data_IF_695767537799
#
_entry.id   IF_695767537799
#
_cell.length_a   1.000
_cell.length_b   1.000
_cell.length_c   1.000
_cell.angle_alpha   90.00
_cell.angle_beta   90.00
_cell.angle_gamma   90.00
#
_symmetry.space_group_name_H-M   'P 1'
#
loop_
_entity.id
_entity.type
_entity.pdbx_description
1 polymer ?
#
# COMPACT_ATOMS: atom_id res chain seq x y z
N UNK A 1 -11.98 16.40 -4.03
CA UNK A 1 -11.55 16.17 -2.39
C UNK A 1 -10.42 17.48 -2.60
N UNK A 2 -9.89 18.06 -1.24
CA UNK A 2 -9.24 18.91 -1.30
C UNK A 2 -7.97 18.18 -1.88
N UNK A 3 -6.97 19.17 -2.11
CA UNK A 3 -5.49 18.62 -2.72
C UNK A 3 -4.62 18.15 -0.80
N UNK A 4 -4.06 17.48 -0.89
CA UNK A 4 -2.51 17.40 -0.36
C UNK A 4 -1.77 18.48 -0.43
N UNK A 5 -1.52 19.42 0.60
CA UNK A 5 -0.63 20.84 0.82
C UNK A 5 1.20 19.83 0.89
N UNK A 6 1.80 20.47 0.44
CA UNK A 6 3.21 19.93 0.41
C UNK A 6 3.64 19.90 2.10
N UNK A 7 2.90 20.88 3.12
CA UNK A 7 3.36 20.82 4.40
C UNK A 7 2.36 19.98 4.81
N UNK A 8 1.22 19.47 4.53
CA UNK A 8 0.70 18.79 5.20
C UNK A 8 1.46 17.36 5.00
N UNK A 9 1.76 17.31 3.56
CA UNK A 9 2.29 15.52 3.06
C UNK A 9 3.74 15.33 3.84
N UNK A 10 4.81 16.89 4.13
CA UNK A 10 5.73 16.80 5.03
C UNK A 10 5.27 16.29 6.34
N UNK A 11 4.29 16.93 7.06
CA UNK A 11 4.18 16.53 7.95
C UNK A 11 3.42 15.03 8.57
N UNK A 12 2.81 14.60 7.38
CA UNK A 12 2.23 13.00 7.69
C UNK A 12 4.01 12.31 7.45
N UNK A 13 4.94 12.45 6.83
CA UNK A 13 5.82 12.09 6.38
C UNK A 13 6.67 11.81 7.63
N UNK A 14 6.41 12.88 8.53
CA UNK A 14 7.32 13.31 9.46
C UNK A 14 6.75 12.24 10.99
N UNK A 15 5.27 12.47 11.04
CA UNK A 15 4.66 11.40 12.05
C UNK A 15 4.72 10.14 11.70
N UNK A 16 5.03 9.55 10.56
CA UNK A 16 5.56 8.36 10.12
C UNK A 16 6.44 7.68 10.93
N UNK A 17 7.78 8.88 9.76
CA UNK A 17 9.06 8.34 10.47
C UNK A 17 9.42 8.32 11.94
N UNK A 18 8.41 9.14 12.68
CA UNK A 18 8.74 9.36 13.94
C UNK A 18 7.92 7.71 14.52
N UNK A 19 6.53 7.60 14.32
CA UNK A 19 6.33 6.75 14.83
C UNK A 19 7.37 5.16 14.33
N UNK A 20 7.74 5.08 13.13
CA UNK A 20 9.13 3.61 13.05
C UNK A 20 9.77 4.30 13.51
N UNK A 21 10.66 5.20 13.34
CA UNK A 21 12.06 5.19 14.64
C UNK A 21 11.56 5.02 16.02
N UNK A 22 10.69 5.47 16.56
CA UNK A 22 10.50 5.30 17.70
C UNK A 22 10.39 3.61 18.01
N UNK A 23 9.96 2.76 17.31
CA UNK A 23 10.23 1.64 17.61
C UNK A 23 11.43 0.66 17.03
N UNK A 24 12.00 1.41 16.41
CA UNK A 24 13.41 0.40 16.08
C UNK A 24 14.04 -0.13 17.53
N UNK A 25 14.37 -1.57 17.21
CA UNK A 25 15.27 -2.72 18.14
C UNK A 25 14.25 -2.57 19.68
N UNK A 26 12.67 -2.11 19.58
CA UNK A 26 11.71 -2.74 20.33
C UNK A 26 11.37 -3.79 20.50
N UNK A 27 11.60 -4.39 22.19
CA UNK A 27 11.61 -5.84 22.07
C UNK A 27 10.05 -6.08 22.74
N UNK A 28 9.61 -6.68 21.87
CA UNK A 28 8.14 -6.80 21.34
C UNK A 28 7.63 -8.24 22.74
N UNK A 29 7.41 -8.04 23.42
CA UNK A 29 6.44 -9.15 24.60
C UNK A 29 5.31 -9.70 24.24
N UNK A 30 4.91 -9.61 22.98
CA UNK A 30 3.40 -10.09 22.45
C UNK A 30 2.61 -8.98 22.37
N UNK A 31 2.83 -7.94 22.54
CA UNK A 31 1.70 -6.99 22.75
C UNK A 31 1.25 -6.31 21.30
N UNK A 32 2.25 -6.05 20.32
CA UNK A 32 2.09 -5.60 18.99
C UNK A 32 2.43 -6.89 18.05
N UNK A 33 1.82 -8.04 18.19
CA UNK A 33 1.83 -9.14 17.22
C UNK A 33 0.51 -9.04 16.52
N UNK A 34 -0.58 -8.49 17.59
CA UNK A 34 -1.72 -8.49 16.51
C UNK A 34 -2.21 -9.18 15.60
N UNK A 35 -1.82 -10.90 15.57
CA UNK A 35 -1.86 -11.75 14.42
C UNK A 35 -3.46 -11.53 13.96
N UNK A 36 -4.69 -11.68 14.79
CA UNK A 36 -6.04 -11.71 14.22
C UNK A 36 -6.48 -10.58 13.51
N UNK A 37 -6.30 -9.13 13.53
CA UNK A 37 -6.48 -8.32 12.76
C UNK A 37 -5.18 -7.90 11.81
N UNK A 38 -4.13 -8.45 11.71
CA UNK A 38 -3.23 -8.46 10.70
C UNK A 38 -3.69 -9.80 9.55
N UNK A 39 -4.14 -10.46 10.05
CA UNK A 39 -4.91 -11.25 9.38
C UNK A 39 -5.56 -11.36 8.58
N UNK A 40 -6.64 -10.70 9.46
CA UNK A 40 -8.07 -10.09 8.74
C UNK A 40 -8.06 -8.62 7.44
N UNK A 41 -6.52 -8.15 7.88
CA UNK A 41 -5.90 -6.79 6.99
C UNK A 41 -5.34 -7.73 5.65
N UNK A 42 -4.44 -8.99 5.71
CA UNK A 42 -4.03 -9.57 4.87
C UNK A 42 -5.05 -9.84 4.14
N UNK A 43 -6.50 -10.37 4.01
CA UNK A 43 -7.15 -11.38 3.94
C UNK A 43 -7.80 -10.47 2.94
N UNK A 44 -8.18 -9.29 3.42
CA UNK A 44 -8.66 -8.06 2.31
C UNK A 44 -8.11 -7.00 1.31
N UNK A 45 -6.56 -7.10 1.76
CA UNK A 45 -5.35 -6.70 0.87
C UNK A 45 -5.06 -7.86 -0.44
N UNK A 46 -4.83 -9.00 0.31
CA UNK A 46 -4.23 -10.06 -0.65
C UNK A 46 -5.15 -10.95 -1.27
N UNK A 47 -5.99 -11.20 -0.51
CA UNK A 47 -7.21 -12.78 -0.96
C UNK A 47 -8.48 -12.18 -1.77
N UNK A 48 -8.60 -11.09 -1.03
CA UNK A 48 -10.41 -11.00 -1.22
C UNK A 48 -10.60 -10.21 -2.90
N UNK A 49 -9.54 -8.86 -3.37
CA UNK A 49 -9.82 -8.74 -4.23
C UNK A 49 -9.61 -9.42 -5.68
N UNK A 50 -8.97 -10.54 -5.36
CA UNK A 50 -8.64 -11.68 -5.97
C UNK A 50 -9.53 -12.81 -6.46
N UNK A 51 -10.59 -12.88 -5.21
CA UNK A 51 -11.47 -13.61 -5.04
C UNK A 51 -12.52 -13.28 -6.04
N UNK A 52 -13.28 -13.91 -7.37
CA UNK A 52 -13.87 -14.32 -8.12
C UNK A 52 -15.54 -14.22 -7.69
N UNK A 53 -15.30 -15.18 -6.44
CA UNK A 53 -16.70 -15.19 -5.62
C UNK A 53 -16.91 -14.35 -4.52
N UNK A 54 -16.05 -13.60 -3.99
CA UNK A 54 -16.07 -12.59 -3.02
C UNK A 54 -17.37 -11.60 -2.36
N UNK A 55 -18.59 -11.85 -3.90
CA UNK A 55 -19.44 -11.43 -3.64
C UNK A 55 -19.40 -10.09 -3.63
N UNK A 56 -18.74 -9.14 -4.20
CA UNK A 56 -19.01 -7.69 -3.96
C UNK A 56 -19.15 -7.28 -5.87
N UNK A 57 -20.16 -6.74 -5.46
CA UNK A 57 -20.74 -5.73 -6.90
C UNK A 57 -20.21 -4.77 -7.57
N UNK A 58 -18.90 -4.81 -8.36
CA UNK A 58 -17.87 -4.00 -8.82
C UNK A 58 -18.33 -3.21 -9.99
N UNK A 59 -19.91 -3.48 -10.40
CA UNK A 59 -20.66 -3.18 -11.74
C UNK A 59 -21.56 -2.10 -10.94
N UNK A 60 -21.90 -2.42 -10.03
CA UNK A 60 -22.74 -1.42 -9.19
C UNK A 60 -22.20 -0.12 -9.14
N UNK A 61 -21.15 0.24 -8.78
CA UNK A 61 -20.04 1.13 -8.19
C UNK A 61 -19.63 1.94 -9.70
N UNK A 62 -18.87 1.35 -10.63
CA UNK A 62 -18.37 1.47 -11.94
C UNK A 62 -19.22 0.60 -12.79
N UNK A 63 -20.03 0.47 -13.76
CA UNK A 63 -20.08 -0.83 -14.79
C UNK A 63 -19.27 -0.78 -15.71
N UNK A 64 -18.67 -2.18 -15.87
CA UNK A 64 -18.02 -2.99 -16.51
C UNK A 64 -16.87 -2.71 -15.72
N UNK A 65 -16.28 -2.26 -14.45
CA UNK A 65 -15.60 -2.81 -13.67
C UNK A 65 -14.84 -4.31 -13.72
N UNK A 66 -15.86 -4.72 -13.19
CA UNK A 66 -15.86 -6.44 -13.49
C UNK A 66 -15.18 -7.13 -13.88
N UNK A 67 -15.17 -6.99 -15.60
CA UNK A 67 -14.42 -7.23 -16.64
C UNK A 67 -12.81 -6.99 -16.65
N UNK A 68 -12.71 -5.51 -15.82
CA UNK A 68 -10.63 -5.31 -15.57
C UNK A 68 -10.73 -5.91 -14.30
N UNK A 69 -11.49 -6.26 -13.60
CA UNK A 69 -11.05 -7.04 -13.05
C UNK A 69 -10.70 -8.66 -12.97
N UNK A 70 -11.60 -9.28 -13.48
CA UNK A 70 -11.41 -10.25 -14.37
C UNK A 70 -10.21 -10.44 -14.80
N UNK A 71 -9.43 -9.44 -15.93
CA UNK A 71 -8.20 -9.47 -16.31
C UNK A 71 -7.04 -9.72 -15.46
N UNK A 72 -7.16 -9.04 -14.03
CA UNK A 72 -6.36 -9.12 -13.16
C UNK A 72 -6.45 -10.70 -12.36
N UNK A 73 -7.10 -11.20 -12.13
CA UNK A 73 -7.99 -12.47 -11.31
C UNK A 73 -6.96 -13.46 -12.27
N UNK A 74 -6.93 -13.72 -13.88
CA UNK A 74 -6.94 -14.57 -14.42
C UNK A 74 -5.27 -14.37 -15.05
N UNK A 75 -4.52 -13.11 -14.93
CA UNK A 75 -3.36 -13.16 -14.70
C UNK A 75 -2.20 -14.37 -13.61
N UNK A 76 -1.72 -14.95 -14.27
CA UNK A 76 -1.35 -16.25 -12.91
C UNK A 76 0.50 -15.94 -12.14
N UNK A 77 0.94 -14.78 -13.08
CA UNK A 77 2.14 -14.24 -12.50
C UNK A 77 1.93 -13.18 -11.43
N UNK A 78 1.03 -12.67 -11.58
CA UNK A 78 0.32 -11.46 -10.92
C UNK A 78 -0.64 -11.90 -9.68
N UNK A 79 -1.22 -12.71 -9.68
CA UNK A 79 -1.46 -13.66 -8.63
C UNK A 79 -0.65 -14.50 -7.86
N UNK A 80 0.63 -14.78 -8.40
CA UNK A 80 1.30 -15.22 -7.30
C UNK A 80 2.77 -14.36 -7.12
N UNK A 81 2.61 -12.99 -7.53
CA UNK A 81 3.53 -11.98 -7.14
C UNK A 81 3.03 -11.46 -6.26
N UNK A 82 1.08 -11.19 -6.19
CA UNK A 82 0.43 -10.87 -4.96
C UNK A 82 0.40 -11.76 -3.44
N UNK A 83 0.66 -12.92 -3.53
CA UNK A 83 0.46 -14.19 -2.73
C UNK A 83 2.20 -13.91 -1.87
N UNK A 84 2.93 -13.65 -3.04
CA UNK A 84 4.52 -13.52 -2.29
C UNK A 84 4.65 -12.27 -1.78
N UNK A 85 3.80 -10.94 -1.89
CA UNK A 85 3.63 -9.78 -1.27
C UNK A 85 2.97 -9.72 0.35
N UNK A 86 1.88 -10.80 0.30
CA UNK A 86 1.63 -11.02 1.69
C UNK A 86 1.88 -12.22 2.41
N UNK A 87 3.07 -12.91 1.79
CA UNK A 87 3.85 -13.52 2.90
C UNK A 87 5.30 -12.29 3.34
N UNK A 88 5.41 -11.61 2.48
CA UNK A 88 6.03 -10.47 3.17
C UNK A 88 5.65 -9.50 4.17
N UNK A 89 4.35 -9.38 3.89
CA UNK A 89 3.54 -8.65 4.75
C UNK A 89 2.80 -9.72 6.55
N UNK A 90 2.97 -10.48 6.10
CA UNK A 90 2.72 -11.42 7.39
C UNK A 90 4.48 -11.59 8.36
N UNK A 91 5.65 -11.40 7.77
CA UNK A 91 6.48 -11.81 8.20
C UNK A 91 6.38 -11.04 9.51
N UNK A 92 6.89 -11.02 10.99
CA UNK A 92 7.11 -10.19 12.12
C UNK A 92 8.35 -9.51 11.22
N UNK A 93 8.50 -8.00 11.50
CA UNK A 93 9.54 -7.24 11.39
C UNK A 93 10.14 -6.32 12.90
N UNK A 94 11.00 -5.41 12.71
CA UNK A 94 11.93 -4.37 14.05
C UNK A 94 10.92 -3.29 13.89
N UNK A 95 9.57 -2.83 13.38
CA UNK A 95 9.53 -1.60 13.26
C UNK A 95 7.30 -1.37 13.03
N UNK A 96 7.45 -0.65 13.91
CA UNK A 96 5.73 -0.78 15.02
C UNK A 96 5.74 -0.22 13.42
N UNK A 97 4.38 -0.49 12.57
CA UNK A 97 3.39 0.05 11.51
C UNK A 97 1.94 0.77 12.46
N UNK A 98 1.13 1.52 11.62
CA UNK A 98 0.07 1.85 11.82
C UNK A 98 -0.75 0.85 11.17
N UNK A 99 -0.31 0.03 9.68
CA UNK A 99 -1.26 -0.84 9.53
C UNK A 99 -2.11 -0.65 8.53
N UNK A 100 -2.91 0.79 8.36
CA UNK A 100 -3.42 1.21 7.95
C UNK A 100 -3.25 2.80 7.78
N UNK A 101 -2.10 3.15 6.75
CA UNK A 101 -2.16 4.65 7.00
C UNK A 101 -2.51 5.60 5.46
N UNK A 102 -3.67 5.84 5.63
CA UNK A 102 -4.78 6.02 4.90
C UNK A 102 -5.10 7.74 4.71
N UNK A 103 -5.49 8.41 3.92
CA UNK A 103 -6.34 9.89 4.25
C UNK A 103 -7.29 9.55 5.62
N UNK A 104 -8.31 8.39 5.71
CA UNK A 104 -9.54 8.14 6.63
C UNK A 104 -8.75 8.09 8.26
N UNK A 105 -7.26 7.68 8.22
CA UNK A 105 -6.69 8.05 9.51
C UNK A 105 -5.59 9.23 9.47
N UNK A 106 -6.05 9.80 8.45
CA UNK A 106 -5.67 11.36 9.33
C UNK A 106 -6.65 12.41 9.26
N UNK A 107 -6.58 12.70 10.71
CA UNK A 107 -7.55 13.90 11.34
C UNK A 107 -6.59 15.34 10.87
N UNK A 108 -7.22 16.24 10.28
CA UNK A 108 -6.88 17.84 10.15
C UNK A 108 -7.09 18.32 11.72
N UNK A 109 -6.25 19.12 12.39
CA UNK A 109 -6.48 19.86 13.25
C UNK A 109 -6.08 21.58 13.44
N UNK A 110 -5.82 22.09 14.22
CA UNK A 110 -5.79 23.29 14.40
C UNK A 110 -4.36 23.47 14.33
N UNK A 111 -3.43 22.13 14.90
CA UNK A 111 -1.85 22.13 15.03
C UNK A 111 -1.31 21.30 14.19
N UNK A 112 -1.99 21.58 13.01
CA UNK A 112 -1.37 20.14 11.91
C UNK A 112 -2.07 18.54 11.85
N UNK A 113 -2.04 17.83 11.26
CA UNK A 113 -3.24 16.63 11.01
C UNK A 113 -2.26 15.84 12.35
N UNK A 114 -2.89 15.15 12.73
CA UNK A 114 -2.73 13.80 13.94
C UNK A 114 -3.61 12.58 12.55
N UNK A 115 -3.07 11.62 13.38
CA UNK A 115 -3.04 9.78 12.78
C UNK A 115 -3.63 9.15 14.28
N UNK A 116 -4.87 9.04 13.85
CA UNK A 116 -5.93 8.07 14.71
C UNK A 116 -6.24 6.76 14.20
N UNK A 117 -6.84 6.07 14.32
CA UNK A 117 -6.89 3.99 13.99
C UNK A 117 -6.04 3.63 14.01
N UNK A 118 -5.26 3.02 15.20
CA UNK A 118 -4.18 2.25 15.04
C UNK A 118 -4.63 0.77 15.11
N UNK A 119 -5.93 0.24 14.85
CA UNK A 119 -6.34 -0.75 15.21
C UNK A 119 -5.28 -2.02 14.37
N UNK A 120 -4.87 -1.81 13.74
CA UNK A 120 -3.86 -2.49 12.57
C UNK A 120 -2.79 -2.29 12.81
N UNK A 121 -1.85 -1.96 14.21
CA UNK A 121 -0.63 -1.79 14.28
C UNK A 121 0.05 -3.34 14.43
N UNK A 122 0.87 -3.20 14.43
CA UNK A 122 2.20 -4.69 14.14
C UNK A 122 3.39 -3.95 13.85
N UNK A 123 4.39 -5.20 14.37
CA UNK A 123 5.70 -4.93 14.02
C UNK A 123 5.60 -5.80 12.50
N UNK A 124 6.43 -5.07 11.74
CA UNK A 124 6.48 -5.53 10.26
C UNK A 124 7.10 -4.86 9.19
N UNK A 125 7.31 -4.60 8.35
CA UNK A 125 8.32 -3.95 6.90
C UNK A 125 7.48 -2.70 6.77
N UNK A 126 8.56 -1.61 7.44
CA UNK A 126 7.95 0.06 7.43
C UNK A 126 7.52 0.05 5.93
N UNK A 127 8.06 -0.33 4.69
CA UNK A 127 7.37 -0.43 3.43
C UNK A 127 6.18 -0.24 2.95
N UNK A 128 5.54 -1.22 3.61
CA UNK A 128 3.87 -1.44 3.59
C UNK A 128 3.48 -0.10 3.96
N UNK A 129 3.54 0.88 5.22
CA UNK A 129 2.93 1.57 5.53
C UNK A 129 3.02 2.78 4.75
N UNK A 130 4.43 3.07 4.35
CA UNK A 130 4.71 3.83 2.68
C UNK A 130 3.90 3.48 1.71
N UNK A 131 3.88 2.23 1.26
CA UNK A 131 3.24 1.88 -0.06
C UNK A 131 1.66 2.08 0.33
N UNK A 132 1.15 2.40 1.48
CA UNK A 132 -0.24 2.60 1.87
C UNK A 132 -0.33 4.34 1.75
N UNK A 133 0.37 5.36 1.97
CA UNK A 133 0.76 6.40 1.70
C UNK A 133 0.40 6.54 -0.08
N UNK A 134 1.94 5.83 -0.94
CA UNK A 134 1.88 6.40 -2.16
C UNK A 134 1.05 5.66 -2.60
N UNK A 135 0.27 4.99 -2.39
CA UNK A 135 -1.01 4.42 -3.11
C UNK A 135 -2.00 5.41 -3.32
N UNK A 136 -2.52 5.91 -2.11
CA UNK A 136 -3.33 6.87 -1.80
C UNK A 136 -3.00 8.72 -2.83
N UNK A 137 -1.67 8.82 -2.76
CA UNK A 137 -1.32 10.41 -3.65
C UNK A 137 -1.41 9.37 -4.71
N UNK A 138 -0.78 8.44 -5.65
CA UNK A 138 -1.49 7.55 -7.03
C UNK A 138 -3.22 7.62 -7.09
N UNK A 139 -3.75 7.42 -6.38
CA UNK A 139 -5.39 7.38 -6.46
C UNK A 139 -6.04 8.94 -6.55
N UNK A 140 -5.17 9.80 -5.55
CA UNK A 140 -5.57 11.34 -6.02
C UNK A 140 -4.93 11.93 -6.95
N UNK A 141 -4.32 11.13 -7.60
CA UNK A 141 -3.68 11.26 -9.55
C UNK A 141 -2.69 13.19 -8.73
N UNK A 142 -1.86 12.75 -7.55
CA UNK A 142 -0.80 13.74 -7.34
C UNK A 142 -0.05 13.82 -8.20
N UNK A 143 0.91 15.10 -8.47
CA UNK A 143 2.19 14.59 -9.65
C UNK A 143 3.11 13.95 -9.17
N UNK A 144 3.75 12.96 -10.02
CA UNK A 144 5.31 12.13 -9.41
C UNK A 144 6.05 13.31 -8.58
N UNK A 145 6.24 14.18 -8.82
CA UNK A 145 7.21 15.17 -7.78
C UNK A 145 6.89 14.72 -6.36
N UNK A 146 5.40 14.66 -6.55
CA UNK A 146 5.15 14.24 -4.81
C UNK A 146 5.10 12.94 -4.30
N UNK A 147 4.91 12.39 -4.87
CA UNK A 147 5.42 10.95 -4.64
C UNK A 147 7.05 10.60 -4.38
N UNK A 148 7.75 11.17 -4.82
CA UNK A 148 9.11 11.41 -4.92
C UNK A 148 9.62 12.22 -3.62
N UNK A 149 8.98 13.06 -3.12
CA UNK A 149 9.23 14.19 -2.30
C UNK A 149 8.77 13.26 -1.10
N UNK A 150 7.23 12.18 -1.01
CA UNK A 150 7.26 11.65 0.32
C UNK A 150 8.36 10.32 0.09
N UNK A 151 8.69 9.72 -0.27
CA UNK A 151 9.56 8.73 -0.50
C UNK A 151 11.42 9.10 0.12
N UNK A 152 11.34 10.11 -0.31
CA UNK A 152 12.60 10.69 -0.71
C UNK A 152 13.07 11.36 1.06
N UNK A 153 11.44 12.48 1.18
CA UNK A 153 11.48 12.67 3.04
C UNK A 153 11.35 11.74 4.09
N UNK A 154 10.63 10.92 3.32
CA UNK A 154 10.77 9.87 4.78
C UNK A 154 12.20 9.00 5.04
N UNK A 155 12.70 8.51 3.86
CA UNK A 155 14.04 7.90 4.17
C UNK A 155 15.41 9.13 4.50
N UNK A 156 14.93 10.48 4.38
CA UNK A 156 16.32 11.03 5.37
C UNK A 156 15.56 11.14 6.76
N UNK A 157 14.17 10.82 6.91
CA UNK A 157 13.96 11.42 8.31
C UNK A 157 14.14 9.94 9.25
N UNK A 158 14.36 8.65 8.48
CA UNK A 158 14.65 7.32 9.03
C UNK A 158 16.08 7.57 9.14
N UNK A 159 16.57 8.07 8.26
CA UNK A 159 18.35 8.13 8.44
C UNK A 159 18.61 7.13 7.49
N UNK A 160 18.03 6.78 7.04
CA UNK A 160 18.63 5.44 5.59
C UNK A 160 19.00 6.26 3.95
N UNK A 161 19.35 5.63 3.42
CA UNK A 161 19.29 6.23 1.82
C UNK A 161 18.46 5.12 1.63
N UNK A 162 17.19 5.77 0.33
CA UNK A 162 16.13 5.19 -0.62
C UNK A 162 17.11 3.94 -1.18
N UNK A 163 17.45 2.80 -0.76
CA UNK A 163 17.69 1.71 -1.67
C UNK A 163 16.53 1.24 -2.80
N UNK A 164 16.77 0.77 -3.89
CA UNK A 164 16.69 0.09 -4.85
C UNK A 164 15.34 -0.38 -4.45
N UNK A 165 15.78 -1.62 -3.62
CA UNK A 165 15.09 -2.60 -3.45
C UNK A 165 14.03 -2.43 -2.49
N UNK A 166 14.49 -1.04 -1.40
CA UNK A 166 13.00 -0.79 -0.60
C UNK A 166 12.20 -0.13 -1.35
N UNK A 167 12.58 1.30 -2.17
CA UNK A 167 11.53 1.24 -3.13
C UNK A 167 10.55 0.52 -3.67
N UNK A 168 11.38 -0.83 -4.32
CA UNK A 168 10.27 -1.75 -4.85
C UNK A 168 9.74 -2.36 -4.62
N UNK A 169 9.65 -2.08 -3.37
CA UNK A 169 9.14 -3.33 -2.42
C UNK A 169 7.88 -2.13 -1.33
N UNK A 170 8.15 -0.98 -1.37
CA UNK A 170 7.20 0.42 -1.24
C UNK A 170 5.92 0.62 -2.39
N UNK A 171 6.19 0.68 -4.03
CA UNK A 171 5.46 0.38 -4.52
C UNK A 171 4.91 -0.58 -5.21
N UNK A 172 5.14 -1.88 -4.75
CA UNK A 172 4.38 -3.14 -4.65
C UNK A 172 3.66 -3.44 -3.55
N UNK A 173 3.53 -2.56 -2.38
CA UNK A 173 2.81 -2.42 -1.33
C UNK A 173 1.67 -1.61 -1.74
N UNK A 174 2.53 -0.76 -2.42
CA UNK A 174 1.12 0.48 -2.82
C UNK A 174 0.02 -0.10 -3.99
N UNK A 175 1.10 -0.79 -5.04
CA UNK A 175 0.17 -1.80 -6.31
C UNK A 175 -1.02 -2.09 -5.57
N UNK A 176 -0.67 -3.21 -4.90
CA UNK A 176 -1.37 -4.16 -3.81
C UNK A 176 -2.89 -3.28 -3.01
N UNK A 177 -1.86 -1.81 -2.23
CA UNK A 177 -3.40 -0.94 -1.76
C UNK A 177 -4.05 -0.73 -2.84
N UNK A 178 -3.41 0.02 -4.09
CA UNK A 178 -4.49 0.11 -4.88
C UNK A 178 -5.71 -0.76 -5.35
N UNK A 179 -4.93 -1.83 -5.53
CA UNK A 179 -5.66 -2.87 -5.55
C UNK A 179 -7.10 -3.13 -5.06
N UNK A 180 -6.56 -3.11 -3.62
CA UNK A 180 -7.94 -3.17 -2.57
C UNK A 180 -8.89 -2.25 -2.63
N UNK A 181 -8.36 -0.97 -2.82
CA UNK A 181 -8.72 0.21 -2.74
C UNK A 181 -9.77 0.38 -4.34
N UNK A 182 -9.84 -0.62 -5.24
CA UNK A 182 -10.43 -0.52 -6.51
C UNK A 182 -11.29 -1.54 -6.63
N UNK A 183 -11.32 -2.62 -6.42
CA UNK A 183 -11.76 -3.85 -6.55
C UNK A 183 -11.78 -4.89 -5.12
N UNK A 184 -11.46 -4.50 -4.32
CA UNK A 184 -11.89 -5.19 -3.04
C UNK A 184 -12.36 -4.67 -1.84
N UNK A 185 -12.75 -4.65 -1.06
CA UNK A 185 -13.88 -4.66 0.41
C UNK A 185 -13.82 -3.43 0.84
N UNK A 186 -12.96 -2.49 1.17
CA UNK A 186 -12.29 -1.11 1.30
C UNK A 186 -12.28 -0.63 0.41
N UNK A 187 -13.51 -0.72 -0.72
CA UNK A 187 -13.36 0.67 -2.25
C UNK A 187 -13.65 1.55 -1.49
N UNK A 188 -12.35 2.77 -2.31
CA UNK A 188 -13.07 4.18 -1.85
C UNK A 188 -14.01 4.32 -3.20
N UNK A 189 -14.81 5.71 -2.82
CA UNK A 189 -16.18 6.39 -3.07
C UNK A 189 -15.23 7.73 -4.39
N UNK A 190 -14.27 6.71 -5.33
CA UNK A 190 -13.64 7.46 -6.75
C UNK A 190 -14.71 7.55 -7.04
N UNK A 191 -14.96 8.50 -7.96
CA UNK A 191 -15.56 9.43 -8.81
C UNK A 191 -14.66 9.46 -10.25
N UNK A 192 -13.81 8.30 -10.28
CA UNK A 192 -12.86 8.10 -11.61
C UNK A 192 -13.81 7.67 -12.50
N UNK A 193 -13.53 7.53 -13.59
CA UNK A 193 -14.46 6.95 -14.43
C UNK A 193 -14.02 5.43 -14.57
N UNK A 194 -14.60 4.71 -15.76
CA UNK A 194 -14.05 3.65 -15.59
C UNK A 194 -12.73 3.17 -16.61
N UNK A 195 -12.41 4.02 -17.53
CA UNK A 195 -11.27 4.33 -18.57
C UNK A 195 -10.21 4.67 -17.25
N UNK A 196 -10.32 5.39 -16.57
CA UNK A 196 -9.41 6.17 -15.15
C UNK A 196 -9.16 4.72 -14.26
N UNK A 197 -10.40 3.67 -13.59
CA UNK A 197 -9.93 2.61 -13.21
C UNK A 197 -9.07 1.77 -13.59
N UNK A 198 -9.68 1.65 -14.71
CA UNK A 198 -8.97 0.36 -15.92
C UNK A 198 -7.35 0.96 -16.01
N UNK A 199 -7.04 2.24 -16.30
CA UNK A 199 -5.11 3.02 -15.81
C UNK A 199 -4.63 2.34 -14.83
N UNK A 200 -5.54 2.04 -13.63
CA UNK A 200 -4.97 1.80 -12.07
C UNK A 200 -4.71 0.79 -12.48
N UNK A 201 -5.55 0.21 -12.41
CA UNK A 201 -5.48 -1.47 -12.32
C UNK A 201 -4.21 -2.27 -13.43
N UNK A 202 -3.90 -1.08 -14.85
CA UNK A 202 -2.95 -1.84 -15.52
C UNK A 202 -1.24 -1.02 -15.06
N UNK A 203 -1.32 -0.22 -14.03
CA UNK A 203 -0.61 0.46 -12.92
C UNK A 203 -0.11 -0.79 -11.95
N UNK A 204 -1.48 -1.27 -11.59
CA UNK A 204 -1.31 -1.58 -10.14
C UNK A 204 -0.40 -3.35 -10.73
N UNK A 205 -0.62 -3.40 -11.91
CA UNK A 205 -0.26 -4.98 -12.38
C UNK A 205 1.45 -4.88 -13.00
N UNK A 206 1.57 -3.43 -13.19
CA UNK A 206 3.19 -3.26 -13.18
C UNK A 206 3.69 -3.13 -11.95
N UNK A 207 3.38 -2.22 -10.99
CA UNK A 207 4.10 -2.26 -9.84
C UNK A 207 4.47 -3.44 -9.22
N UNK A 208 3.53 -4.47 -9.09
CA UNK A 208 3.47 -5.55 -8.19
C UNK A 208 4.26 -6.37 -9.00
N UNK A 209 4.39 -6.65 -10.50
CA UNK A 209 5.41 -7.44 -10.99
C UNK A 209 6.49 -7.06 -11.50
N UNK A 210 6.69 -6.14 -11.18
CA UNK A 210 8.18 -5.39 -11.61
C UNK A 210 9.32 -6.30 -11.17
N UNK A 211 9.51 -7.05 -9.73
CA UNK A 211 10.32 -7.58 -9.46
C UNK A 211 10.60 -9.09 -10.27
N UNK A 212 9.39 -9.58 -10.44
CA UNK A 212 9.67 -11.10 -11.25
C UNK A 212 10.27 -11.42 -12.40
N UNK A 213 10.11 -9.86 -13.07
CA UNK A 213 11.08 -9.83 -14.65
C UNK A 213 12.89 -9.65 -14.21
N UNK A 214 12.75 -8.78 -13.00
CA UNK A 214 14.66 -8.92 -12.91
C UNK A 214 15.23 -10.31 -12.27
N UNK A 215 14.92 -11.09 -11.79
CA UNK A 215 15.11 -12.62 -11.11
C UNK A 215 15.11 -13.78 -12.36
N UNK A 216 14.32 -13.06 -13.50
CA UNK A 216 14.34 -14.20 -14.44
C UNK A 216 15.51 -13.70 -15.69
N UNK A 217 16.10 -12.47 -15.48
CA UNK A 217 17.38 -11.73 -16.37
C UNK A 217 18.58 -12.02 -15.44
N UNK A 218 18.94 -12.42 -14.32
CA UNK A 218 20.09 -12.68 -13.75
C UNK A 218 20.16 -14.19 -13.43
N UNK A 219 18.91 -15.22 -13.91
CA UNK A 219 19.55 -16.39 -14.00
C UNK A 219 19.86 -16.99 -15.02
N UNK A 220 19.55 -16.47 -16.43
CA UNK A 220 20.02 -17.29 -17.68
C UNK A 220 21.38 -16.94 -18.47
N UNK A 221 22.44 -16.91 -17.34
CA UNK A 221 23.96 -17.10 -17.61
C UNK A 221 24.32 -18.19 -17.26
N UNK A 222 24.27 -19.29 -17.50
CA UNK A 222 24.94 -20.56 -16.73
C UNK A 222 25.14 -21.73 -17.79
#
# INVERSE_FOLDING_TARGET
GERLSEADLDALVDMLASLHRAFVGFQDDGLFTNRAMRELNHQHIFRVPLDASNGLDLDALTPGLSGAATKLREDTDFVAAVETLGRVYLRDGGTLLHGDFFPGSWLRTAEGPRIIDPEFCFLGAPEFDVGVLVAHLLLADQPPAIVDRALTGYAERIGTRPDEASRALVMRFAGVEMMRRLIGVAQLPLTASLARKRTWLRQVREMVSSAARQTRSSGGGG
#
